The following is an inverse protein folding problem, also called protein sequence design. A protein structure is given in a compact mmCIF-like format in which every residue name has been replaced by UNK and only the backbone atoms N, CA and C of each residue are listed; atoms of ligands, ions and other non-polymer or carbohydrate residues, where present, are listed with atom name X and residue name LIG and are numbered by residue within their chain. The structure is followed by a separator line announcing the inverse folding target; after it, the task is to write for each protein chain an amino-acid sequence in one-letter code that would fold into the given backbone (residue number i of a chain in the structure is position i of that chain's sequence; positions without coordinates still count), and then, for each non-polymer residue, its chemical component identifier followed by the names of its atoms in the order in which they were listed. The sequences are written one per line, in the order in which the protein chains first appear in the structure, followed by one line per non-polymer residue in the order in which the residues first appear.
data_IF_198011266395
#
_entry.id   IF_198011266395
#
_cell.length_a   1.000
_cell.length_b   1.000
_cell.length_c   1.000
_cell.angle_alpha   90.00
_cell.angle_beta   90.00
_cell.angle_gamma   90.00
#
_symmetry.space_group_name_H-M   'P 1'
#
loop_
_entity.id
_entity.type
_entity.pdbx_description
1 polymer ?
#
# COMPACT_ATOMS: atom_id res chain seq x y z
N UNK A 1 20.10 -50.59 -68.57
CA UNK A 1 21.16 -49.29 -68.82
C UNK A 1 20.43 -48.58 -67.97
N UNK A 2 20.86 -47.82 -67.08
CA UNK A 2 20.84 -46.71 -66.35
C UNK A 2 20.28 -45.71 -66.46
N UNK A 3 19.27 -44.66 -65.90
CA UNK A 3 19.38 -43.49 -66.79
C UNK A 3 19.01 -42.48 -65.49
N UNK A 4 20.46 -41.80 -65.53
CA UNK A 4 20.63 -40.95 -64.31
C UNK A 4 19.65 -39.59 -63.91
N UNK A 5 19.17 -39.85 -62.23
CA UNK A 5 18.26 -38.47 -62.08
C UNK A 5 19.37 -37.64 -61.34
N UNK A 6 19.63 -36.63 -61.67
CA UNK A 6 20.31 -35.42 -61.56
C UNK A 6 19.90 -34.75 -59.97
N UNK A 7 20.46 -35.04 -58.66
CA UNK A 7 20.28 -34.12 -57.69
C UNK A 7 19.88 -32.56 -57.98
N UNK A 8 18.82 -32.15 -57.44
CA UNK A 8 18.91 -30.42 -57.77
C UNK A 8 18.90 -30.49 -56.18
N UNK A 9 19.91 -29.79 -55.30
CA UNK A 9 19.96 -29.49 -53.90
C UNK A 9 19.24 -28.47 -53.91
N UNK A 10 18.25 -28.48 -52.79
CA UNK A 10 17.07 -27.55 -52.56
C UNK A 10 18.33 -27.09 -51.05
N UNK A 11 18.20 -25.58 -51.46
CA UNK A 11 18.48 -24.71 -50.15
C UNK A 11 17.45 -24.57 -49.38
N UNK A 12 17.31 -25.23 -47.77
CA UNK A 12 16.14 -24.67 -47.53
C UNK A 12 17.04 -23.36 -46.66
N UNK A 13 16.58 -22.06 -46.22
CA UNK A 13 17.26 -21.30 -45.71
C UNK A 13 16.52 -21.26 -44.68
N UNK A 14 16.93 -22.10 -43.28
CA UNK A 14 16.32 -22.22 -42.27
C UNK A 14 16.66 -21.05 -41.27
N UNK A 15 15.84 -20.04 -41.63
CA UNK A 15 15.85 -18.73 -40.58
C UNK A 15 15.46 -19.37 -39.23
N UNK A 16 16.75 -19.71 -38.67
CA UNK A 16 16.62 -19.49 -36.97
C UNK A 16 16.69 -18.20 -37.12
N UNK A 17 15.27 -17.57 -36.62
CA UNK A 17 15.12 -16.20 -35.86
C UNK A 17 15.74 -16.64 -34.67
N UNK A 18 17.07 -16.44 -34.18
CA UNK A 18 17.49 -16.44 -32.56
C UNK A 18 16.48 -15.30 -32.02
N UNK A 19 16.14 -15.71 -30.66
CA UNK A 19 15.00 -15.01 -29.70
C UNK A 19 16.13 -13.70 -29.39
N UNK A 20 16.06 -12.48 -29.67
CA UNK A 20 16.97 -11.36 -29.31
C UNK A 20 16.46 -11.56 -27.59
N UNK A 21 17.63 -11.80 -27.06
CA UNK A 21 17.87 -11.62 -25.75
C UNK A 21 17.60 -9.80 -25.30
N UNK A 22 16.97 -9.55 -25.34
CA UNK A 22 17.15 -8.10 -25.36
C UNK A 22 16.64 -8.11 -23.27
N UNK A 23 18.08 -8.17 -23.06
CA UNK A 23 18.31 -7.74 -21.59
C UNK A 23 17.65 -6.06 -21.76
N UNK A 24 16.78 -6.08 -20.62
CA UNK A 24 16.74 -4.54 -20.57
C UNK A 24 15.94 -4.31 -19.88
N UNK A 25 16.45 -4.04 -18.33
CA UNK A 25 15.78 -3.03 -17.18
C UNK A 25 14.46 -2.42 -18.23
N UNK A 26 13.28 -2.36 -17.44
CA UNK A 26 11.95 -1.25 -17.47
C UNK A 26 12.25 -0.64 -18.98
N UNK A 27 11.45 -1.43 -19.78
CA UNK A 27 10.85 -0.44 -21.01
C UNK A 27 9.41 -0.06 -19.99
N UNK A 28 10.14 1.29 -20.10
CA UNK A 28 8.87 2.35 -19.42
C UNK A 28 7.26 2.15 -20.03
N UNK A 29 7.42 2.29 -21.43
CA UNK A 29 5.87 2.21 -22.11
C UNK A 29 5.48 0.74 -21.83
N UNK A 30 5.39 -0.08 -21.89
CA UNK A 30 4.87 -1.46 -21.14
C UNK A 30 4.65 -1.72 -19.43
N UNK A 31 5.68 -0.95 -19.03
CA UNK A 31 5.54 -0.78 -17.48
C UNK A 31 4.12 0.15 -17.30
N UNK A 32 4.29 1.26 -17.26
CA UNK A 32 2.69 2.11 -17.48
C UNK A 32 1.69 2.09 -18.03
N UNK A 33 1.43 1.24 -19.33
CA UNK A 33 0.34 0.24 -20.12
C UNK A 33 0.06 -0.51 -18.81
N UNK A 34 0.73 -1.29 -18.26
CA UNK A 34 0.36 -2.58 -17.39
C UNK A 34 -0.27 -1.68 -16.13
N UNK A 35 0.62 -0.57 -15.46
CA UNK A 35 -0.22 0.25 -14.63
C UNK A 35 -1.45 0.68 -14.75
N UNK A 36 -1.66 1.59 -16.01
CA UNK A 36 -2.32 2.02 -16.38
C UNK A 36 -4.22 0.95 -16.46
N UNK A 37 -3.40 0.47 -16.91
CA UNK A 37 -4.87 -1.11 -17.64
C UNK A 37 -5.09 -1.27 -15.79
N UNK A 38 -4.27 -1.66 -14.85
CA UNK A 38 -4.61 -1.89 -13.27
C UNK A 38 -5.67 -0.74 -12.41
N UNK A 39 -4.86 0.51 -13.03
CA UNK A 39 -6.02 1.08 -12.29
C UNK A 39 -7.14 1.96 -12.81
N UNK A 40 -7.25 1.59 -14.38
CA UNK A 40 -8.43 1.54 -15.17
C UNK A 40 -9.70 0.07 -14.85
N UNK A 41 -8.85 -0.99 -14.63
CA UNK A 41 -9.97 -2.29 -13.92
C UNK A 41 -10.56 -2.00 -12.51
N UNK A 42 -8.82 -1.19 -11.49
CA UNK A 42 -9.72 -0.98 -10.41
C UNK A 42 -10.78 0.29 -10.31
N UNK A 43 -10.67 1.06 -10.89
CA UNK A 43 -11.79 2.30 -11.34
C UNK A 43 -12.57 1.92 -11.96
N UNK A 44 -13.18 1.09 -13.01
CA UNK A 44 -13.97 0.67 -13.39
C UNK A 44 -14.96 -0.15 -12.35
N UNK A 45 -14.33 -0.97 -11.48
CA UNK A 45 -15.15 -1.25 -9.93
C UNK A 45 -15.89 -0.64 -9.37
N UNK A 46 -16.47 0.43 -9.56
CA UNK A 46 -17.49 1.43 -8.63
C UNK A 46 -17.45 0.91 -7.32
N UNK A 47 -17.93 -0.15 -7.42
CA UNK A 47 -18.36 -0.38 -5.71
C UNK A 47 -16.57 -0.32 -4.92
N UNK A 48 -15.51 -0.97 -5.55
CA UNK A 48 -14.66 -1.24 -4.75
C UNK A 48 -13.72 0.37 -4.58
N UNK A 49 -13.81 1.12 -5.84
CA UNK A 49 -13.66 2.30 -5.83
C UNK A 49 -14.45 3.33 -4.32
N UNK A 50 -15.55 3.37 -4.15
CA UNK A 50 -16.31 3.73 -3.48
C UNK A 50 -16.09 3.47 -2.01
N UNK A 51 -15.69 1.88 -2.08
CA UNK A 51 -15.50 1.84 -0.71
C UNK A 51 -13.65 2.12 -0.69
N UNK A 52 -13.26 2.69 -1.19
CA UNK A 52 -11.44 2.51 -0.60
C UNK A 52 -11.86 4.32 -0.53
N UNK A 53 -12.52 5.08 -1.17
CA UNK A 53 -12.59 6.81 -1.32
C UNK A 53 -13.44 6.75 0.27
N UNK A 54 -14.89 6.57 0.01
CA UNK A 54 -15.92 7.11 0.87
C UNK A 54 -15.49 6.56 2.72
N UNK A 55 -15.17 5.00 2.58
CA UNK A 55 -15.34 4.17 3.72
C UNK A 55 -14.87 5.63 5.34
N UNK A 56 -13.07 5.71 4.27
CA UNK A 56 -12.22 6.47 5.12
C UNK A 56 -12.62 7.86 5.96
N UNK A 57 -13.39 8.41 4.71
CA UNK A 57 -13.81 9.23 5.09
C UNK A 57 -15.04 9.56 5.98
N UNK A 58 -16.35 8.41 5.37
CA UNK A 58 -17.52 8.72 6.24
C UNK A 58 -17.26 8.17 7.36
N UNK A 59 -15.60 7.34 8.14
CA UNK A 59 -15.74 6.94 9.17
C UNK A 59 -14.80 8.12 9.83
N UNK A 60 -14.44 9.06 9.07
CA UNK A 60 -13.67 10.40 10.12
C UNK A 60 -15.12 11.65 10.17
N UNK A 61 -16.19 11.10 9.18
CA UNK A 61 -16.83 12.21 9.56
C UNK A 61 -18.28 12.21 10.29
N UNK A 62 -18.49 10.23 10.63
CA UNK A 62 -19.10 9.89 11.94
C UNK A 62 -18.61 10.22 13.00
N UNK A 63 -17.11 10.27 13.54
CA UNK A 63 -16.16 10.19 14.69
C UNK A 63 -16.60 12.18 14.71
N UNK A 64 -16.82 12.75 13.76
CA UNK A 64 -16.49 14.80 13.74
C UNK A 64 -18.33 14.65 14.78
N UNK A 65 -18.92 13.58 14.27
CA UNK A 65 -20.70 14.06 14.70
C UNK A 65 -20.67 12.98 15.82
N UNK A 66 -19.90 12.28 16.22
CA UNK A 66 -19.52 11.48 17.67
C UNK A 66 -19.01 12.81 18.76
N UNK A 67 -17.87 13.35 18.71
CA UNK A 67 -17.45 14.20 19.48
C UNK A 67 -18.50 16.08 19.03
N UNK A 68 -19.12 16.24 18.12
CA UNK A 68 -19.33 17.78 17.90
C UNK A 68 -20.31 18.34 19.42
N UNK A 69 -21.02 17.48 20.18
CA UNK A 69 -21.05 17.86 21.45
C UNK A 69 -20.56 17.67 22.41
N UNK A 70 -19.26 17.19 22.24
CA UNK A 70 -18.96 16.75 23.69
C UNK A 70 -17.91 17.69 24.54
N UNK A 71 -17.97 17.97 25.55
CA UNK A 71 -17.66 19.05 26.38
C UNK A 71 -16.04 18.53 26.45
N UNK A 72 -15.46 19.44 26.33
CA UNK A 72 -13.89 19.60 27.22
C UNK A 72 -13.30 20.36 27.97
N UNK A 73 -12.45 20.32 28.52
CA UNK A 73 -11.80 21.52 29.40
C UNK A 73 -11.37 22.28 28.57
N UNK A 74 -11.53 23.69 29.05
CA UNK A 74 -11.10 24.99 28.29
C UNK A 74 -9.63 25.02 28.05
N UNK A 75 -8.66 24.87 27.25
CA UNK A 75 -7.45 24.92 26.15
C UNK A 75 -6.85 23.33 26.24
N UNK A 76 -7.39 22.26 26.29
CA UNK A 76 -7.61 21.07 25.47
C UNK A 76 -8.09 20.59 24.10
N UNK A 77 -7.12 20.33 23.50
CA UNK A 77 -7.54 19.95 21.95
C UNK A 77 -8.60 19.18 21.46
N UNK A 78 -9.39 19.51 21.10
CA UNK A 78 -10.71 19.02 20.57
C UNK A 78 -10.42 17.04 20.56
N UNK A 79 -11.08 16.16 21.43
CA UNK A 79 -10.57 15.06 21.25
C UNK A 79 -11.39 14.37 19.19
N UNK A 80 -12.02 15.06 18.75
CA UNK A 80 -12.36 14.87 17.91
C UNK A 80 -10.85 15.39 17.11
N UNK A 81 -10.07 16.35 17.49
CA UNK A 81 -8.67 16.39 16.46
C UNK A 81 -7.86 15.23 16.66
N UNK A 82 -7.75 14.87 18.08
CA UNK A 82 -6.92 14.01 18.55
C UNK A 82 -7.27 12.49 17.91
N UNK A 83 -8.60 11.81 17.66
CA UNK A 83 -9.07 10.98 17.09
C UNK A 83 -9.01 10.85 15.88
N UNK A 84 -8.99 12.18 14.97
CA UNK A 84 -8.56 12.10 13.77
C UNK A 84 -7.40 11.76 13.23
N UNK A 85 -6.36 12.66 13.70
CA UNK A 85 -4.79 12.28 13.73
C UNK A 85 -4.33 10.78 13.60
N UNK A 86 -5.62 9.97 14.64
CA UNK A 86 -5.25 8.45 14.41
C UNK A 86 -5.65 7.49 13.38
N UNK A 87 -7.07 8.11 13.23
CA UNK A 87 -7.53 8.11 11.98
C UNK A 87 -6.99 7.83 10.82
N UNK A 88 -6.55 9.17 10.44
CA UNK A 88 -5.73 9.65 9.12
C UNK A 88 -4.57 8.90 8.67
N UNK A 89 -3.97 8.33 10.07
CA UNK A 89 -2.98 7.72 10.17
C UNK A 89 -3.04 5.97 9.90
N UNK A 90 -4.25 5.99 10.82
CA UNK A 90 -4.14 4.62 10.61
C UNK A 90 -5.44 3.53 9.72
N UNK A 91 -6.39 4.22 9.38
CA UNK A 91 -7.60 3.65 8.46
C UNK A 91 -7.15 3.35 7.17
N UNK A 92 -6.74 4.58 6.59
CA UNK A 92 -5.98 4.32 5.12
C UNK A 92 -4.88 3.25 5.23
N UNK A 93 -4.16 3.36 6.12
CA UNK A 93 -3.12 1.92 6.16
C UNK A 93 -4.01 0.55 6.27
N UNK A 94 -4.78 0.39 7.02
CA UNK A 94 -5.93 -0.80 7.16
C UNK A 94 -6.37 -1.30 6.06
N UNK A 95 -7.19 -0.12 5.34
CA UNK A 95 -8.05 -0.74 4.19
C UNK A 95 -6.93 -1.08 3.06
N UNK A 96 -5.99 -0.10 2.85
CA UNK A 96 -5.23 -0.51 1.74
C UNK A 96 -4.48 -1.67 1.92
N UNK A 97 -4.04 -1.79 3.10
CA UNK A 97 -3.85 -3.66 3.98
C UNK A 97 -4.66 -4.74 2.78
N UNK A 98 -5.69 -4.53 3.67
CA UNK A 98 -7.10 -5.19 3.32
C UNK A 98 -7.22 -5.25 1.96
N UNK A 99 -7.39 -4.55 1.32
CA UNK A 99 -7.86 -4.59 -0.04
C UNK A 99 -6.61 -4.91 -0.86
N UNK A 100 -5.77 -4.52 -0.63
CA UNK A 100 -4.59 -5.10 -1.41
C UNK A 100 -4.34 -6.57 -1.09
N UNK A 101 -3.77 -7.46 -0.15
CA UNK A 101 -3.97 -8.58 0.35
C UNK A 101 -4.97 -9.32 -0.20
N UNK A 102 -6.37 -9.26 -0.26
CA UNK A 102 -7.17 -9.79 -1.06
C UNK A 102 -7.32 -10.00 -2.35
N UNK A 103 -7.38 -8.37 -3.21
CA UNK A 103 -7.14 -8.37 -4.41
C UNK A 103 -6.15 -9.17 -5.19
N UNK A 104 -5.02 -8.80 -4.46
CA UNK A 104 -3.44 -9.69 -5.06
C UNK A 104 -3.59 -10.80 -5.18
N UNK A 105 -4.41 -11.36 -4.09
CA UNK A 105 -4.37 -12.69 -3.63
C UNK A 105 -5.47 -13.56 -4.52
N UNK A 106 -6.48 -13.05 -4.59
CA UNK A 106 -7.48 -13.50 -5.65
C UNK A 106 -7.15 -13.65 -7.21
N UNK A 107 -6.23 -12.72 -7.40
CA UNK A 107 -5.74 -12.35 -8.96
C UNK A 107 -4.75 -13.49 -8.92
N UNK A 108 -3.82 -13.84 -8.22
CA UNK A 108 -2.91 -15.18 -7.99
C UNK A 108 -3.81 -16.36 -8.04
N UNK A 109 -5.26 -16.54 -7.30
CA UNK A 109 -5.84 -17.71 -7.12
C UNK A 109 -6.80 -17.88 -8.66
N UNK A 110 -6.84 -16.79 -9.29
CA UNK A 110 -7.54 -16.81 -10.78
C UNK A 110 -7.12 -17.21 -11.71
N UNK A 111 -5.34 -17.67 -11.83
CA UNK A 111 -4.55 -17.33 -12.81
C UNK A 111 -4.69 -16.77 -13.58
N UNK A 112 -5.19 -15.39 -13.19
CA UNK A 112 -5.16 -14.05 -14.65
C UNK A 112 -3.58 -13.71 -14.13
N UNK A 113 -3.17 -13.97 -13.57
CA UNK A 113 -1.02 -13.39 -12.96
C UNK A 113 -0.48 -14.13 -14.08
N UNK A 114 -0.82 -15.67 -13.96
CA UNK A 114 -0.38 -17.05 -15.27
C UNK A 114 -0.91 -16.57 -16.83
N UNK A 115 -2.12 -16.00 -17.07
CA UNK A 115 -2.18 -16.04 -18.51
C UNK A 115 -1.78 -14.31 -19.00
N UNK A 116 -1.15 -13.41 -18.16
CA UNK A 116 -0.64 -12.43 -18.30
C UNK A 116 0.89 -12.36 -18.47
N UNK A 117 1.20 -13.76 -17.86
CA UNK A 117 2.76 -14.00 -17.99
C UNK A 117 2.94 -14.56 -19.09
N UNK A 118 2.17 -15.03 -20.37
CA UNK A 118 2.41 -15.51 -21.04
C UNK A 118 2.93 -14.12 -22.24
N UNK A 119 2.51 -12.65 -21.95
CA UNK A 119 3.08 -11.84 -22.86
C UNK A 119 4.51 -11.67 -22.05
N UNK A 120 5.29 -11.06 -22.90
CA UNK A 120 7.01 -11.08 -22.51
C UNK A 120 6.97 -10.65 -20.93
N UNK A 121 6.38 -9.96 -20.24
CA UNK A 121 6.50 -9.47 -18.77
C UNK A 121 6.85 -10.17 -17.62
N UNK A 122 7.94 -9.76 -17.52
CA UNK A 122 8.17 -10.17 -15.81
C UNK A 122 7.22 -10.30 -14.90
N UNK A 123 7.12 -11.94 -14.25
CA UNK A 123 6.71 -11.86 -13.07
C UNK A 123 6.45 -10.46 -11.83
N UNK A 124 7.87 -9.89 -11.95
CA UNK A 124 8.63 -8.76 -10.87
C UNK A 124 7.78 -7.62 -11.55
N UNK A 125 8.12 -7.42 -12.71
CA UNK A 125 7.41 -6.23 -13.64
C UNK A 125 5.66 -5.74 -13.35
N UNK A 126 5.06 -6.96 -13.37
CA UNK A 126 4.05 -7.31 -12.82
C UNK A 126 3.28 -6.79 -11.45
N UNK A 127 4.21 -7.11 -10.57
CA UNK A 127 4.05 -6.86 -9.30
C UNK A 127 4.68 -5.51 -8.90
N UNK A 128 5.52 -5.19 -9.57
CA UNK A 128 5.79 -3.72 -9.54
C UNK A 128 4.58 -2.72 -9.42
N UNK A 129 3.71 -3.21 -11.11
CA UNK A 129 2.75 -2.43 -11.72
C UNK A 129 1.58 -2.96 -10.36
N UNK A 130 1.51 -3.55 -10.55
CA UNK A 130 0.33 -3.63 -8.95
C UNK A 130 0.96 -2.75 -7.69
N UNK A 131 1.87 -2.73 -7.10
CA UNK A 131 2.36 -2.22 -5.76
C UNK A 131 2.12 -0.67 -6.43
N UNK A 132 2.62 -0.14 -7.73
CA UNK A 132 2.07 1.40 -8.08
C UNK A 132 0.95 2.03 -8.08
N UNK A 133 0.13 0.92 -8.80
CA UNK A 133 -1.03 1.58 -9.38
C UNK A 133 -1.99 1.32 -7.73
N UNK A 134 -1.55 0.02 -6.87
CA UNK A 134 -2.60 0.73 -5.79
C UNK A 134 -1.71 1.39 -4.76
N UNK A 135 -0.29 1.60 -4.40
CA UNK A 135 -0.08 3.31 -4.37
C UNK A 135 -0.55 4.41 -4.75
N UNK A 136 -0.74 4.84 -6.18
CA UNK A 136 -1.33 5.80 -6.40
C UNK A 136 -3.20 5.56 -6.18
N UNK A 137 -3.90 4.36 -5.67
CA UNK A 137 -5.39 4.44 -5.05
C UNK A 137 -5.12 4.78 -3.48
N UNK A 138 -3.99 4.46 -2.79
CA UNK A 138 -3.80 4.50 -1.80
C UNK A 138 -3.45 6.05 -1.18
N UNK A 139 -2.52 7.05 -2.01
CA UNK A 139 -2.62 8.21 -2.09
C UNK A 139 -3.62 9.32 -2.67
N UNK A 140 -4.18 8.34 -3.43
CA UNK A 140 -5.97 9.16 -3.80
C UNK A 140 -6.97 8.99 -2.64
N UNK A 141 -6.79 7.92 -2.07
CA UNK A 141 -7.36 7.61 -0.59
C UNK A 141 -7.27 8.85 0.92
N UNK A 142 -5.98 8.38 0.66
CA UNK A 142 -5.39 9.59 1.98
C UNK A 142 -5.63 10.85 1.81
N UNK A 143 -5.38 11.61 0.42
CA UNK A 143 -5.63 12.71 0.12
C UNK A 143 -6.87 13.08 0.18
N UNK A 144 -8.08 12.71 -0.21
CA UNK A 144 -9.04 12.64 0.15
C UNK A 144 -9.72 12.67 2.02
N UNK A 145 -9.31 11.52 2.38
CA UNK A 145 -9.41 11.36 3.70
C UNK A 145 -9.26 13.15 4.52
N UNK A 146 -7.62 13.19 4.26
CA UNK A 146 -7.11 14.52 4.44
C UNK A 146 -8.18 15.50 4.33
N UNK A 147 -8.54 16.17 3.00
CA UNK A 147 -9.40 16.86 2.44
C UNK A 147 -10.39 16.84 3.07
N UNK A 148 -11.05 15.85 3.37
CA UNK A 148 -12.35 15.60 3.90
C UNK A 148 -12.29 15.96 5.86
N UNK A 149 -11.74 15.53 5.93
CA UNK A 149 -10.96 16.36 7.54
C UNK A 149 -10.93 17.75 7.63
N UNK A 150 -9.85 17.93 6.66
CA UNK A 150 -9.16 20.19 6.88
C UNK A 150 -10.70 20.66 6.68
N UNK A 151 -11.20 20.36 5.00
CA UNK A 151 -11.90 21.50 4.50
C UNK A 151 -13.42 21.27 4.97
N UNK A 152 -13.94 20.42 5.28
CA UNK A 152 -15.45 19.63 5.43
C UNK A 152 -15.82 19.82 7.16
N UNK A 153 -14.97 19.81 7.79
CA UNK A 153 -14.64 18.89 9.44
C UNK A 153 -14.14 19.56 10.18
N UNK A 154 -13.15 20.49 9.98
CA UNK A 154 -12.59 21.54 10.50
C UNK A 154 -11.30 21.60 11.60
N UNK A 155 -10.87 20.41 11.18
CA UNK A 155 -9.76 19.85 11.48
C UNK A 155 -8.69 20.33 11.45
N UNK A 156 -7.90 21.09 12.65
CA UNK A 156 -7.05 22.24 12.78
C UNK A 156 -5.67 21.24 13.36
N UNK A 157 -4.65 21.59 12.91
CA UNK A 157 -3.35 21.00 13.05
C UNK A 157 -2.46 22.53 13.67
N UNK A 158 -1.75 22.14 14.83
CA UNK A 158 -0.59 22.99 15.15
C UNK A 158 0.39 23.17 14.15
N UNK A 159 0.74 22.24 13.54
CA UNK A 159 1.65 22.26 11.82
C UNK A 159 0.98 21.83 10.92
N UNK A 160 2.07 22.48 9.56
CA UNK A 160 1.35 22.62 8.50
C UNK A 160 0.54 21.28 8.28
N UNK A 161 -0.39 21.25 7.38
CA UNK A 161 -1.34 20.13 6.78
C UNK A 161 -0.22 19.48 5.93
N UNK A 162 0.52 19.90 4.95
CA UNK A 162 1.19 19.18 4.06
C UNK A 162 1.82 18.03 4.62
N UNK A 163 2.01 18.25 5.89
CA UNK A 163 3.23 16.86 6.56
C UNK A 163 2.22 15.92 6.96
N UNK A 164 0.78 16.05 7.43
CA UNK A 164 -0.58 15.43 7.85
C UNK A 164 -0.95 14.85 6.45
N UNK A 165 -0.71 15.36 5.21
CA UNK A 165 -1.04 14.58 4.00
C UNK A 165 0.50 13.86 3.55
N UNK A 166 1.33 13.82 3.78
CA UNK A 166 2.50 13.20 3.56
C UNK A 166 2.56 12.12 3.97
N UNK A 167 2.32 12.12 5.54
CA UNK A 167 2.49 11.14 6.56
C UNK A 167 1.71 9.91 6.11
N UNK A 168 0.11 10.50 6.25
CA UNK A 168 -0.76 9.55 5.69
C UNK A 168 -0.90 9.07 4.11
N UNK A 169 -0.47 9.22 3.55
CA UNK A 169 -0.14 9.11 1.97
C UNK A 169 0.82 7.99 2.13
N UNK A 170 2.56 8.26 2.91
CA UNK A 170 3.07 7.11 3.08
C UNK A 170 2.82 5.93 3.97
N UNK A 171 1.44 6.41 4.76
CA UNK A 171 1.48 5.24 5.70
C UNK A 171 0.38 4.43 5.36
N UNK A 172 -0.77 5.04 4.34
CA UNK A 172 -1.28 4.46 3.29
C UNK A 172 -0.52 3.23 2.44
N UNK A 173 0.58 3.93 1.64
CA UNK A 173 1.34 3.27 1.26
C UNK A 173 2.02 1.45 1.88
N UNK A 174 2.42 2.47 3.07
CA UNK A 174 2.81 1.15 3.23
C UNK A 174 2.01 -0.26 3.92
N UNK A 175 0.60 0.29 3.94
CA UNK A 175 -0.16 -0.75 3.96
C UNK A 175 -0.77 -1.52 2.48
N UNK A 176 -0.33 -0.99 1.27
CA UNK A 176 -0.15 -1.44 0.27
C UNK A 176 0.74 -2.71 0.33
N UNK A 177 2.36 -1.85 0.97
CA UNK A 177 3.58 -3.07 0.90
C UNK A 177 3.19 -4.20 1.48
N UNK A 178 2.80 -3.80 3.18
CA UNK A 178 1.82 -5.14 3.51
C UNK A 178 1.59 -6.08 3.31
N UNK A 179 0.13 -5.00 2.76
CA UNK A 179 -0.68 -6.26 1.89
C UNK A 179 -0.10 -6.92 0.77
N UNK A 180 0.29 -6.56 0.03
CA UNK A 180 1.08 -7.76 -0.90
C UNK A 180 1.80 -8.54 -0.44
N UNK A 181 2.76 -8.21 0.47
CA UNK A 181 3.64 -9.16 1.14
C UNK A 181 3.08 -10.15 1.70
N UNK A 182 1.70 -10.10 2.53
CA UNK A 182 0.98 -10.70 3.19
C UNK A 182 0.56 -11.85 2.35
N UNK A 183 0.33 -11.49 1.01
CA UNK A 183 -0.83 -12.36 -0.13
C UNK A 183 0.02 -13.05 -0.78
N UNK A 184 1.77 -12.70 -0.73
CA UNK A 184 2.45 -14.18 -0.76
C UNK A 184 1.92 -15.58 -0.30
N UNK A 185 1.88 -15.01 0.95
CA UNK A 185 2.13 -16.12 1.73
C UNK A 185 0.53 -16.93 1.83
N UNK A 186 -0.67 -16.07 1.70
CA UNK A 186 -2.05 -16.83 1.50
C UNK A 186 -2.25 -17.60 0.35
N UNK A 187 -3.20 -18.44 0.67
CA UNK A 187 -3.39 -19.47 -0.56
C UNK A 187 -4.88 -19.56 -1.02
N UNK A 188 -5.70 -18.98 0.00
CA UNK A 188 -7.28 -18.45 -0.12
C UNK A 188 -7.59 -16.82 0.10
N UNK A 189 -8.72 -16.07 -0.84
CA UNK A 189 -8.71 -14.71 -0.05
C UNK A 189 -9.02 -14.91 1.55
N UNK A 190 -9.95 -16.24 1.87
CA UNK A 190 -10.40 -16.28 3.69
C UNK A 190 -9.30 -16.16 4.20
N UNK A 191 -7.72 -17.53 3.87
CA UNK A 191 -6.95 -16.63 4.75
C UNK A 191 -5.76 -15.57 4.58
N UNK A 192 -6.49 -14.88 3.22
CA UNK A 192 -5.55 -13.42 3.44
C UNK A 192 -7.18 -12.59 4.53
N UNK A 193 -7.81 -12.56 4.84
CA UNK A 193 -8.21 -12.25 6.31
C UNK A 193 -8.21 -12.45 6.89
N UNK A 194 -7.95 -14.30 7.63
CA UNK A 194 -7.15 -14.29 8.63
C UNK A 194 -5.89 -13.85 8.86
N UNK A 195 -5.03 -13.06 8.11
CA UNK A 195 -3.23 -12.81 8.63
C UNK A 195 -3.90 -11.20 8.81
N UNK A 196 -4.94 -10.23 8.49
CA UNK A 196 -5.44 -9.46 8.97
C UNK A 196 -5.12 -8.86 10.64
N UNK A 197 -6.24 -9.47 10.90
CA UNK A 197 -5.11 -9.81 13.01
C UNK A 197 -4.23 -9.53 13.53
N UNK A 198 -3.58 -11.02 12.68
CA UNK A 198 -2.32 -10.92 13.13
C UNK A 198 -1.13 -9.87 12.44
N UNK A 199 -1.42 -9.02 11.65
CA UNK A 199 -0.74 -7.71 11.22
C UNK A 199 -1.05 -6.89 11.95
N UNK A 200 -2.44 -6.00 11.76
CA UNK A 200 -2.92 -4.97 11.83
C UNK A 200 -3.09 -4.92 13.37
N UNK A 201 -3.77 -6.01 14.30
CA UNK A 201 -3.99 -5.60 15.75
C UNK A 201 -2.67 -5.47 16.18
N UNK A 202 -1.48 -5.96 15.97
CA UNK A 202 -0.06 -5.64 17.01
C UNK A 202 0.01 -4.31 16.84
N UNK A 203 0.04 -4.06 15.36
CA UNK A 203 -0.22 -2.30 15.11
C UNK A 203 -0.98 -1.31 15.69
N UNK A 204 -1.72 -2.19 15.92
CA UNK A 204 -2.92 -0.75 16.51
C UNK A 204 -2.89 -0.64 17.91
N UNK A 205 -2.81 -1.82 18.47
CA UNK A 205 -2.45 -1.68 20.17
C UNK A 205 -1.44 -1.11 20.59
N UNK A 206 -0.07 -1.31 19.46
CA UNK A 206 0.97 -0.99 19.98
C UNK A 206 1.65 0.37 19.27
N UNK A 207 0.60 0.92 18.58
CA UNK A 207 0.78 1.97 18.26
C UNK A 207 0.92 3.13 18.99
N UNK A 208 0.60 3.36 20.50
CA UNK A 208 0.46 4.03 21.47
C UNK A 208 -0.94 5.16 21.57
N UNK A 209 -1.75 4.30 21.00
CA UNK A 209 -3.59 5.00 20.91
C UNK A 209 -3.75 4.50 22.55
N UNK A 210 -3.52 3.72 22.97
CA UNK A 210 -4.20 3.12 24.16
C UNK A 210 -3.43 3.17 25.32
N UNK A 211 -2.28 2.76 25.44
CA UNK A 211 -0.88 2.72 26.24
C UNK A 211 0.17 4.24 25.32
N UNK A 212 0.80 5.11 25.96
CA UNK A 212 1.30 6.13 25.60
C UNK A 212 3.08 5.04 25.19
N UNK A 213 3.74 4.27 24.36
CA UNK A 213 4.94 3.66 24.23
C UNK A 213 6.16 4.11 25.26
N UNK A 214 6.31 5.16 25.55
CA UNK A 214 7.08 5.85 26.62
C UNK A 214 6.48 5.34 28.02
N UNK A 215 5.27 4.60 28.50
CA UNK A 215 4.71 3.90 29.43
C UNK A 215 4.46 2.52 29.22
N UNK A 216 5.53 1.70 28.38
CA UNK A 216 5.30 0.62 27.81
C UNK A 216 6.12 -0.44 28.68
N UNK A 217 6.02 -1.60 29.49
CA UNK A 217 7.25 -2.11 29.40
C UNK A 217 8.50 -2.60 28.26
N UNK A 218 9.54 -2.55 29.13
CA UNK A 218 10.67 -2.90 28.09
C UNK A 218 10.47 -3.63 26.63
N UNK A 219 10.55 -4.75 27.09
CA UNK A 219 10.32 -6.05 25.82
C UNK A 219 9.15 -5.86 25.30
N UNK A 220 7.87 -4.73 25.37
CA UNK A 220 6.79 -4.27 24.97
C UNK A 220 6.98 -3.22 24.10
N UNK A 221 8.22 -2.23 24.32
CA UNK A 221 8.61 -1.61 23.28
C UNK A 221 9.58 -2.06 22.18
N UNK A 222 10.30 -2.93 22.53
CA UNK A 222 11.06 -3.72 21.04
C UNK A 222 9.83 -4.21 20.55
N UNK A 223 8.71 -4.53 20.89
CA UNK A 223 7.89 -4.86 19.96
C UNK A 223 7.07 -4.17 19.29
N UNK A 224 6.76 -3.06 19.90
CA UNK A 224 6.34 -1.58 19.14
C UNK A 224 7.28 -0.86 18.40
N UNK A 225 8.74 -1.00 18.74
CA UNK A 225 9.61 -0.27 17.15
C UNK A 225 9.65 -1.39 16.09
N UNK A 226 9.10 -2.65 16.29
CA UNK A 226 9.02 -3.09 14.93
C UNK A 226 7.78 -2.53 13.89
N UNK A 227 6.69 -2.48 14.93
CA UNK A 227 5.55 -1.70 14.07
C UNK A 227 5.64 -0.16 13.36
N UNK A 228 5.72 0.04 11.98
CA UNK A 228 5.97 1.17 11.55
C UNK A 228 4.77 1.88 11.50
N UNK A 229 3.80 1.83 11.88
CA UNK A 229 2.37 2.51 12.17
C UNK A 229 2.68 3.01 13.62
N UNK A 230 3.36 2.62 14.86
CA UNK A 230 4.26 3.41 16.17
C UNK A 230 4.31 5.00 15.35
N UNK A 231 5.46 4.58 14.73
CA UNK A 231 6.02 5.73 13.96
C UNK A 231 5.67 6.64 12.82
N UNK A 232 4.60 6.50 12.20
CA UNK A 232 3.40 7.21 11.75
C UNK A 232 2.34 7.95 12.82
N UNK A 233 2.45 7.28 13.67
CA UNK A 233 1.17 8.16 14.84
C UNK A 233 1.91 9.06 15.42
N UNK A 234 3.10 8.48 15.71
CA UNK A 234 3.92 9.61 16.78
C UNK A 234 4.49 10.97 16.06
N UNK A 235 4.28 10.50 14.58
CA UNK A 235 5.03 11.51 13.44
C UNK A 235 3.80 13.22 13.01
N UNK A 236 2.31 11.94 13.48
CA UNK A 236 1.26 12.68 12.98
C UNK A 236 0.53 13.80 14.32
N UNK A 237 0.68 12.71 15.65
CA UNK A 237 0.86 13.41 16.84
C UNK A 237 1.76 14.59 17.01
N UNK A 238 3.15 14.46 17.09
CA UNK A 238 4.10 15.38 17.15
C UNK A 238 3.89 16.79 15.93
N UNK A 239 3.38 16.56 14.65
CA UNK A 239 2.53 17.92 13.62
C UNK A 239 1.33 17.99 14.27
N UNK A 240 0.32 17.41 15.01
CA UNK A 240 -0.49 17.86 15.50
C UNK A 240 -0.39 18.66 16.20
N UNK A 241 0.49 18.83 17.56
CA UNK A 241 1.10 19.34 18.79
C UNK A 241 1.87 20.49 18.55
N UNK A 242 2.83 20.29 17.30
CA UNK A 242 3.99 21.79 17.10
C UNK A 242 4.04 22.15 16.20
N UNK A 243 3.87 23.12 16.09
CA UNK A 243 4.35 24.65 14.92
C UNK A 243 5.20 23.65 13.72
N UNK A 244 6.23 23.45 14.12
CA UNK A 244 7.37 23.71 13.40
C UNK A 244 7.81 21.77 13.21
N UNK A 245 8.69 21.63 12.52
CA UNK A 245 9.34 20.04 12.22
C UNK A 245 10.27 19.86 13.29
N UNK A 246 9.83 19.37 14.08
CA UNK A 246 11.23 18.64 15.23
C UNK A 246 11.64 17.64 15.02
N UNK A 247 13.03 17.38 14.74
CA UNK A 247 13.65 16.22 14.57
C UNK A 247 13.41 14.74 14.43
N UNK A 248 12.09 15.21 15.83
CA UNK A 248 11.57 13.16 16.07
C UNK A 248 10.59 13.00 14.86
N UNK A 249 9.91 14.15 14.11
CA UNK A 249 8.73 13.69 13.42
C UNK A 249 9.65 13.73 12.14
N UNK A 250 10.94 14.18 11.80
CA UNK A 250 11.45 13.92 10.63
C UNK A 250 12.22 12.40 10.70
N UNK A 251 12.63 11.85 11.61
CA UNK A 251 13.20 10.81 11.82
C UNK A 251 12.24 9.26 11.74
N UNK A 252 10.96 10.16 11.98
CA UNK A 252 9.66 8.40 12.24
C UNK A 252 9.09 8.94 10.91
N UNK A 253 9.20 9.87 9.93
CA UNK A 253 8.90 10.08 8.34
C UNK A 253 9.76 9.13 7.77
N UNK A 254 10.73 9.25 8.45
CA UNK A 254 11.88 8.39 7.26
C UNK A 254 11.97 6.76 7.67
N UNK A 255 11.62 6.55 9.09
CA UNK A 255 11.28 5.54 9.55
C UNK A 255 10.46 4.36 8.63
N UNK A 256 9.24 5.32 8.49
CA UNK A 256 7.87 4.87 8.23
C UNK A 256 8.21 5.06 6.30
N UNK A 257 8.87 5.55 5.95
CA UNK A 257 9.17 5.32 4.20
C UNK A 257 9.93 4.63 3.95
N UNK A 258 10.91 3.94 5.08
CA UNK A 258 12.02 2.99 4.80
C UNK A 258 11.38 1.59 4.53
N UNK A 259 10.22 2.01 5.72
CA UNK A 259 9.32 0.10 5.97
C UNK A 259 8.39 0.63 4.76
N UNK A 260 7.96 1.37 4.32
CA UNK A 260 6.81 1.13 2.79
C UNK A 260 8.22 0.48 2.02
N UNK A 261 8.98 0.97 2.00
CA UNK A 261 10.16 0.70 0.91
C UNK A 261 10.24 -0.55 0.67
N UNK A 262 10.97 -1.44 1.67
CA UNK A 262 11.42 -2.40 2.81
C UNK A 262 10.26 -3.57 2.16
N UNK A 263 9.03 -3.04 2.66
CA UNK A 263 7.74 -3.86 2.32
C UNK A 263 6.99 -4.08 0.95
N UNK A 264 7.34 -2.96 0.15
CA UNK A 264 7.39 -3.26 -1.19
C UNK A 264 8.36 -4.09 -2.29
N UNK A 265 9.35 -3.86 -1.48
CA UNK A 265 10.70 -4.71 -1.87
C UNK A 265 10.49 -5.78 -1.59
N UNK A 266 10.57 -6.12 -0.54
CA UNK A 266 10.17 -7.87 0.04
C UNK A 266 9.41 -8.65 -0.44
N UNK A 267 7.84 -7.65 -0.60
CA UNK A 267 6.74 -8.35 -1.91
C UNK A 267 6.95 -8.71 -2.72
N UNK A 268 8.08 -7.49 -3.79
CA UNK A 268 8.39 -8.32 -5.04
C UNK A 268 9.28 -9.09 -5.01
N UNK A 269 10.31 -9.22 -3.97
CA UNK A 269 11.08 -10.75 -4.03
C UNK A 269 10.46 -11.64 -3.46
N UNK A 270 8.92 -11.89 -2.69
CA UNK A 270 8.81 -12.89 -2.33
C UNK A 270 8.02 -13.59 -3.05
N UNK A 271 7.21 -12.89 -4.21
CA UNK A 271 6.28 -13.72 -5.05
C UNK A 271 7.02 -14.25 -6.35
N UNK A 272 8.74 -13.77 -6.55
CA UNK A 272 9.39 -13.98 -7.63
C UNK A 272 9.74 -15.24 -7.53
N UNK A 273 9.83 -15.94 -6.42
CA UNK A 273 10.42 -17.55 -5.74
C UNK A 273 9.30 -18.71 -5.99
N UNK A 274 8.00 -18.16 -6.28
CA UNK A 274 7.23 -19.19 -6.08
C UNK A 274 7.04 -20.14 -7.68
N UNK A 275 8.15 -20.47 -8.02
CA UNK A 275 7.52 -21.33 -9.26
C UNK A 275 7.89 -23.04 -8.89
N UNK A 276 6.29 -23.68 -8.57
CA UNK A 276 6.38 -25.35 -8.88
C UNK A 276 7.60 -25.53 -10.08
#
# INVERSE_FOLDING_TARGET
MYVDGGSVPVHHPTHHRAPSRLTGFLGLRPFAATTLRILRQLAGDHRSVAMILLVPSLVITLMYFMYSGAAHPPGTPSPFNAACLVLLGLFPLFLMFVITAITMQRERASGTLERILTTPLRRGDLLAAYGTAFSIAAAAQATLACVVAFWLLDFHTAGSPAWVFGIAIINAVLGVGLGLLCSAFARTEFQAVQFIPLVMVPQLLLAGIIVPRAAMPEWLQWVSNAMPASYALEALQQVGSHSDLTGLTVRDIVIVLAFAVAALALAAVTLRRRTP
#
